data_IF_481375282671
#
_entry.id   IF_481375282671
#
_cell.length_a   1.000
_cell.length_b   1.000
_cell.length_c   1.000
_cell.angle_alpha   90.00
_cell.angle_beta   90.00
_cell.angle_gamma   90.00
#
_symmetry.space_group_name_H-M   'P 1'
#
loop_
_entity.id
_entity.type
_entity.pdbx_description
1 polymer ?
#
# COMPACT_ATOMS: atom_id res chain seq x y z
N UNK A 1 20.37 -27.92 10.68
CA UNK A 1 20.12 -26.76 10.53
C UNK A 1 20.53 -26.10 11.69
N UNK A 2 20.44 -26.10 13.00
CA UNK A 2 20.73 -25.29 14.04
C UNK A 2 22.52 -25.02 14.19
N UNK A 3 23.65 -26.73 13.64
CA UNK A 3 24.26 -26.48 13.26
C UNK A 3 25.09 -25.51 12.55
N UNK A 4 24.53 -25.58 11.24
CA UNK A 4 24.36 -24.52 10.57
C UNK A 4 24.94 -22.94 10.98
N UNK A 5 23.51 -22.50 11.66
CA UNK A 5 23.34 -21.71 12.42
C UNK A 5 24.27 -20.79 13.52
N UNK A 6 25.00 -21.88 13.95
CA UNK A 6 25.92 -21.84 15.25
C UNK A 6 27.59 -21.85 14.22
N UNK A 7 28.13 -22.35 12.91
CA UNK A 7 28.48 -22.31 12.56
C UNK A 7 28.61 -20.97 11.82
N UNK A 8 27.79 -20.17 11.33
CA UNK A 8 27.70 -18.91 10.75
C UNK A 8 27.57 -17.83 11.30
N UNK A 9 27.34 -18.38 13.15
CA UNK A 9 27.43 -17.07 13.46
C UNK A 9 28.93 -16.91 14.07
N UNK A 10 29.54 -17.64 14.55
CA UNK A 10 30.99 -17.81 14.77
C UNK A 10 32.17 -17.85 13.55
N UNK A 11 31.97 -17.69 12.74
CA UNK A 11 32.68 -17.86 11.36
C UNK A 11 33.73 -17.60 11.44
N UNK A 12 34.54 -16.42 12.03
CA UNK A 12 35.42 -16.21 12.59
C UNK A 12 36.28 -17.04 13.03
N UNK A 13 35.58 -17.62 14.02
CA UNK A 13 36.35 -18.97 15.26
C UNK A 13 36.78 -20.13 14.32
N UNK A 14 35.43 -20.64 13.22
CA UNK A 14 35.46 -21.66 12.59
C UNK A 14 36.00 -21.48 11.19
N UNK A 15 36.84 -20.31 10.44
CA UNK A 15 37.97 -20.11 9.73
C UNK A 15 37.15 -20.24 8.39
N UNK A 16 36.14 -20.08 8.19
CA UNK A 16 35.19 -20.12 7.14
C UNK A 16 35.35 -19.14 5.86
N UNK A 17 35.93 -19.91 4.86
CA UNK A 17 35.93 -19.19 3.52
C UNK A 17 34.98 -18.33 3.05
N UNK A 18 35.35 -16.62 2.25
CA UNK A 18 34.57 -15.92 2.29
C UNK A 18 33.68 -16.66 1.04
N UNK A 19 34.36 -17.33 0.34
CA UNK A 19 33.31 -18.24 -0.93
C UNK A 19 32.76 -18.88 -1.00
N UNK A 20 32.90 -19.55 0.26
CA UNK A 20 31.86 -20.63 1.47
C UNK A 20 30.44 -19.86 1.52
N UNK A 21 30.28 -18.45 2.23
CA UNK A 21 29.89 -17.53 2.75
C UNK A 21 28.90 -16.83 1.29
N UNK A 22 29.64 -16.49 0.14
CA UNK A 22 28.71 -16.53 -1.15
C UNK A 22 28.05 -17.57 -1.68
N UNK A 23 28.42 -18.77 -1.50
CA UNK A 23 28.04 -19.69 -2.31
C UNK A 23 26.04 -19.83 -1.61
N UNK A 24 26.40 -19.66 -0.48
CA UNK A 24 25.58 -19.59 0.71
C UNK A 24 24.11 -18.73 0.30
N UNK A 25 25.36 -17.24 -0.01
CA UNK A 25 24.09 -16.14 -0.43
C UNK A 25 23.52 -16.81 -2.09
N UNK A 26 23.99 -17.40 -2.49
CA UNK A 26 22.99 -17.87 -3.92
C UNK A 26 22.17 -19.14 -3.85
N UNK A 27 22.43 -20.50 -2.80
CA UNK A 27 21.84 -21.18 -2.45
C UNK A 27 20.42 -20.93 -1.30
N UNK A 28 20.41 -19.26 -0.76
CA UNK A 28 19.26 -18.55 0.04
C UNK A 28 18.57 -18.10 -0.89
N UNK A 29 18.87 -17.60 -1.98
CA UNK A 29 18.44 -16.95 -3.34
C UNK A 29 17.15 -18.23 -3.26
N UNK A 30 17.43 -19.55 -4.18
CA UNK A 30 17.02 -20.05 -4.62
C UNK A 30 16.21 -20.78 -3.37
N UNK A 31 16.72 -20.97 -2.42
CA UNK A 31 16.03 -22.29 -1.52
C UNK A 31 16.10 -21.36 -0.11
N UNK A 32 15.24 -20.34 0.24
CA UNK A 32 14.97 -19.19 1.20
C UNK A 32 14.94 -20.10 3.04
N UNK A 33 15.53 -20.13 3.73
CA UNK A 33 15.43 -20.31 5.20
C UNK A 33 15.34 -19.48 5.94
N UNK A 34 14.17 -18.91 6.69
CA UNK A 34 13.89 -17.58 7.88
C UNK A 34 15.35 -18.15 8.89
N UNK A 35 15.64 -18.69 9.61
CA UNK A 35 16.55 -18.83 10.47
C UNK A 35 18.16 -19.07 10.27
N UNK A 36 18.33 -19.47 8.85
CA UNK A 36 19.56 -19.36 8.44
C UNK A 36 19.92 -18.15 7.56
N UNK A 37 18.89 -17.28 7.06
CA UNK A 37 18.81 -15.98 6.54
C UNK A 37 19.38 -15.05 7.68
N UNK A 38 18.28 -15.12 8.61
CA UNK A 38 18.44 -13.90 10.13
C UNK A 38 20.41 -14.32 10.18
N UNK A 39 20.67 -15.43 10.57
CA UNK A 39 22.01 -15.63 11.07
C UNK A 39 22.95 -15.19 10.03
N UNK A 40 22.81 -15.77 9.14
CA UNK A 40 23.94 -14.95 7.86
C UNK A 40 23.49 -13.25 8.01
N UNK A 41 22.68 -12.75 7.87
CA UNK A 41 22.58 -11.12 8.11
C UNK A 41 22.84 -10.75 8.96
N UNK A 42 23.20 -11.57 10.17
CA UNK A 42 23.42 -10.68 11.28
C UNK A 42 25.02 -11.29 11.61
N UNK A 43 25.61 -11.84 10.96
CA UNK A 43 27.12 -12.16 10.74
C UNK A 43 27.83 -11.31 9.40
N UNK A 44 27.57 -11.11 8.65
CA UNK A 44 27.40 -10.01 7.33
C UNK A 44 28.37 -9.26 7.80
N UNK A 45 29.62 -8.49 6.83
CA UNK A 45 29.87 -7.74 6.70
C UNK A 45 29.54 -6.47 6.34
N UNK A 46 29.72 -5.12 6.33
CA UNK A 46 29.01 -4.29 5.37
C UNK A 46 29.25 -3.95 3.81
N UNK A 47 30.70 -4.92 4.02
CA UNK A 47 30.85 -4.95 2.14
C UNK A 47 30.20 -5.97 1.64
N UNK A 48 29.98 -7.38 2.36
CA UNK A 48 29.38 -8.67 1.73
C UNK A 48 27.81 -8.08 1.90
N UNK A 49 27.32 -7.59 2.91
CA UNK A 49 25.64 -7.24 2.46
C UNK A 49 25.59 -6.54 1.67
N UNK A 50 26.44 -5.69 0.61
CA UNK A 50 26.27 -4.61 -0.27
C UNK A 50 26.09 -5.24 -1.23
N UNK A 51 27.38 -6.38 -1.37
CA UNK A 51 27.49 -7.70 -2.57
C UNK A 51 26.00 -8.64 -2.68
N UNK A 52 25.43 -8.91 -1.45
CA UNK A 52 24.72 -9.63 -1.42
C UNK A 52 23.47 -8.54 -1.57
N UNK A 53 23.19 -7.68 -1.74
CA UNK A 53 22.22 -6.82 -1.77
C UNK A 53 21.93 -6.53 -2.91
N UNK A 54 22.87 -6.26 -3.58
CA UNK A 54 23.20 -6.29 -5.47
C UNK A 54 23.01 -7.53 -5.73
N UNK A 55 23.58 -8.12 -5.51
CA UNK A 55 23.44 -9.93 -6.44
C UNK A 55 21.36 -10.20 -6.49
N UNK A 56 21.15 -10.29 -5.12
CA UNK A 56 19.59 -9.99 -4.73
C UNK A 56 18.64 -8.93 -5.65
N UNK A 57 19.41 -7.68 -5.94
CA UNK A 57 18.77 -6.62 -7.15
C UNK A 57 18.67 -7.52 -8.44
N UNK A 58 19.68 -8.05 -8.90
CA UNK A 58 19.82 -8.71 -10.44
C UNK A 58 19.11 -9.72 -10.52
N UNK A 59 19.44 -10.45 -9.62
CA UNK A 59 18.29 -11.87 -9.81
C UNK A 59 16.99 -11.62 -9.50
N UNK A 60 16.32 -10.11 -8.87
CA UNK A 60 15.08 -10.36 -8.97
C UNK A 60 14.63 -9.52 -9.98
N UNK A 61 15.49 -8.79 -10.81
CA UNK A 61 15.19 -8.06 -11.67
C UNK A 61 14.97 -9.00 -13.23
N UNK A 62 16.18 -10.34 -13.06
CA UNK A 62 16.35 -11.11 -14.09
C UNK A 62 14.64 -11.83 -14.04
N UNK A 63 14.53 -12.26 -12.37
CA UNK A 63 13.52 -13.50 -12.71
C UNK A 63 12.38 -12.63 -13.08
N UNK A 64 11.68 -11.36 -12.79
CA UNK A 64 10.77 -10.50 -12.81
C UNK A 64 10.66 -10.48 -14.45
N UNK A 65 11.63 -10.00 -15.22
CA UNK A 65 11.58 -9.88 -16.76
C UNK A 65 11.60 -11.27 -17.59
N UNK A 66 11.99 -12.39 -17.19
CA UNK A 66 12.25 -13.94 -17.43
C UNK A 66 10.61 -14.83 -17.17
N UNK A 67 10.00 -13.78 -16.31
CA UNK A 67 8.59 -14.56 -15.87
C UNK A 67 9.19 -15.57 -14.99
N UNK A 68 10.43 -16.03 -14.15
CA UNK A 68 10.68 -17.31 -13.66
C UNK A 68 9.75 -16.67 -12.35
N UNK A 69 9.33 -18.16 -11.45
CA UNK A 69 8.26 -17.96 -10.35
C UNK A 69 9.26 -17.63 -9.15
N UNK A 70 10.50 -18.14 -9.15
CA UNK A 70 11.61 -17.26 -8.11
C UNK A 70 11.47 -16.43 -8.03
N UNK A 71 10.98 -15.23 -8.62
CA UNK A 71 10.48 -13.70 -8.24
C UNK A 71 9.77 -13.96 -6.38
N UNK A 72 8.78 -14.62 -6.32
CA UNK A 72 8.24 -14.39 -5.28
C UNK A 72 9.21 -15.11 -4.08
N UNK A 73 10.41 -15.85 -3.75
CA UNK A 73 11.14 -16.12 -3.55
C UNK A 73 12.16 -14.75 -2.91
N UNK A 74 12.33 -13.98 -3.80
CA UNK A 74 13.48 -12.95 -3.64
C UNK A 74 12.60 -11.83 -3.21
N UNK A 75 11.52 -11.46 -3.47
CA UNK A 75 10.98 -10.39 -2.76
C UNK A 75 10.26 -11.25 -1.16
N UNK A 76 10.15 -12.43 -1.11
CA UNK A 76 10.19 -12.94 0.54
C UNK A 76 11.70 -12.38 1.07
N UNK A 77 12.53 -13.33 0.69
CA UNK A 77 14.06 -12.42 1.06
C UNK A 77 13.66 -10.82 1.19
N UNK A 78 13.60 -9.69 0.47
CA UNK A 78 13.38 -8.40 0.53
C UNK A 78 12.72 -8.10 1.94
N UNK A 79 11.32 -8.70 1.93
CA UNK A 79 10.65 -8.75 3.30
C UNK A 79 11.14 -9.19 4.58
N UNK A 80 12.38 -9.95 4.68
CA UNK A 80 12.69 -10.19 5.60
C UNK A 80 13.87 -9.51 6.28
N UNK A 81 14.36 -9.11 5.30
CA UNK A 81 16.09 -8.30 5.47
C UNK A 81 15.31 -7.12 5.91
N UNK A 82 13.64 -6.45 5.71
CA UNK A 82 13.61 -5.28 6.41
C UNK A 82 12.87 -5.06 7.67
N UNK A 83 12.38 -6.66 7.96
CA UNK A 83 12.16 -6.65 9.11
C UNK A 83 13.43 -6.94 10.27
N UNK A 84 14.53 -7.56 9.64
CA UNK A 84 15.60 -7.59 10.76
C UNK A 84 16.24 -6.07 11.04
N UNK A 85 16.17 -6.00 12.19
CA UNK A 85 16.89 -4.77 12.57
C UNK A 85 18.25 -4.28 11.92
N UNK A 86 18.75 -3.25 11.74
CA UNK A 86 19.58 -3.16 11.06
C UNK A 86 19.92 -1.51 11.41
N UNK A 87 21.50 -1.83 11.05
CA UNK A 87 22.10 -0.55 11.43
C UNK A 87 21.84 0.97 10.44
N UNK A 88 22.20 1.99 10.83
CA UNK A 88 21.64 3.05 9.73
C UNK A 88 22.47 2.35 8.44
N UNK A 89 23.93 2.45 8.43
CA UNK A 89 24.28 2.30 7.04
C UNK A 89 23.91 0.96 6.10
N UNK A 90 23.40 -0.26 6.22
CA UNK A 90 22.42 -0.89 5.95
C UNK A 90 21.43 -0.45 5.70
N UNK A 91 20.79 0.23 6.27
CA UNK A 91 19.62 0.68 6.15
C UNK A 91 19.41 1.42 4.86
N UNK A 92 20.26 2.02 4.65
CA UNK A 92 20.15 3.33 3.38
C UNK A 92 20.90 2.31 2.66
N UNK A 93 21.64 1.60 2.57
CA UNK A 93 22.40 0.30 1.36
C UNK A 93 20.79 -0.17 0.90
N UNK A 94 20.24 -0.32 1.57
CA UNK A 94 19.02 -1.94 1.89
C UNK A 94 18.02 -0.60 0.62
N UNK A 95 17.51 0.79 1.24
CA UNK A 95 16.92 1.78 0.45
C UNK A 95 17.09 2.34 -0.95
N UNK A 96 18.70 2.27 -1.25
CA UNK A 96 19.09 2.88 -2.53
C UNK A 96 18.76 1.67 -3.14
N UNK A 97 19.11 0.23 -2.93
CA UNK A 97 18.67 -0.68 -3.79
C UNK A 97 17.40 -1.29 -3.99
N UNK A 98 16.39 -0.78 -3.45
CA UNK A 98 14.71 -1.16 -3.28
C UNK A 98 14.27 0.04 -4.27
N UNK A 99 15.23 1.71 -3.78
CA UNK A 99 14.49 2.63 -4.79
C UNK A 99 15.07 1.85 -6.58
N UNK A 100 16.39 1.35 -6.84
CA UNK A 100 16.65 1.11 -7.62
C UNK A 100 15.79 -0.36 -8.69
N UNK A 101 15.44 -0.95 -7.78
CA UNK A 101 14.52 -2.13 -7.93
C UNK A 101 13.41 -1.41 -8.38
N UNK A 102 12.22 -0.47 -7.49
CA UNK A 102 11.37 -0.11 -7.97
C UNK A 102 11.91 0.84 -9.62
N UNK A 103 12.79 1.76 -9.07
CA UNK A 103 12.45 2.47 -10.53
C UNK A 103 12.67 1.37 -11.79
N UNK A 104 12.85 0.53 -11.95
CA UNK A 104 13.76 -0.58 -13.06
C UNK A 104 12.24 -1.32 -13.26
N UNK A 105 12.00 -2.01 -12.40
CA UNK A 105 10.35 -2.33 -12.35
C UNK A 105 9.86 -1.71 -13.13
N UNK A 106 9.40 -0.66 -12.85
CA UNK A 106 8.38 0.82 -13.81
C UNK A 106 8.66 0.62 -15.29
N UNK A 107 10.32 0.50 -15.71
CA UNK A 107 10.32 0.38 -16.81
C UNK A 107 10.22 -0.86 -17.46
N UNK A 108 10.09 -1.88 -17.01
CA UNK A 108 10.11 -3.20 -16.85
C UNK A 108 9.12 -3.70 -17.76
N UNK A 109 8.76 -4.39 -18.43
CA UNK A 109 7.31 -5.25 -18.78
C UNK A 109 7.30 -6.72 -18.09
N UNK A 110 6.64 -6.49 -16.97
CA UNK A 110 6.31 -7.98 -15.76
C UNK A 110 5.35 -8.43 -16.04
N UNK A 111 4.93 -9.64 -15.24
CA UNK A 111 3.75 -10.68 -15.70
C UNK A 111 2.75 -9.52 -14.67
N UNK A 112 1.63 -9.59 -15.05
CA UNK A 112 0.17 -9.23 -14.04
C UNK A 112 0.42 -9.17 -12.26
N UNK A 113 0.41 -11.06 -12.70
CA UNK A 113 0.49 -11.28 -10.98
C UNK A 113 1.94 -10.89 -10.43
N UNK A 114 2.56 -10.20 -10.68
CA UNK A 114 3.59 -9.52 -10.35
C UNK A 114 3.46 -8.67 -9.29
N UNK A 115 2.69 -7.76 -9.60
CA UNK A 115 2.33 -6.40 -9.32
C UNK A 115 1.34 -6.70 -7.89
N UNK A 116 0.62 -7.83 -7.79
CA UNK A 116 0.23 -7.92 -6.60
C UNK A 116 1.17 -8.48 -5.56
N UNK A 117 2.63 -9.04 -5.75
CA UNK A 117 3.59 -9.55 -4.65
C UNK A 117 4.45 -7.98 -4.57
N UNK A 118 4.82 -7.59 -5.49
CA UNK A 118 5.07 -5.78 -5.33
C UNK A 118 4.51 -5.04 -4.58
N UNK A 119 3.22 -4.61 -4.65
CA UNK A 119 2.44 -3.82 -3.82
C UNK A 119 2.61 -5.12 -1.75
N UNK A 120 2.64 -6.19 -1.98
CA UNK A 120 2.89 -6.56 -0.56
C UNK A 120 4.47 -6.49 -0.04
N UNK A 121 5.37 -6.51 -0.49
CA UNK A 121 7.03 -5.48 -0.47
C UNK A 121 6.69 -4.21 0.07
N UNK A 122 5.97 -3.74 -0.78
CA UNK A 122 5.19 -2.01 0.04
C UNK A 122 5.25 -1.97 1.35
N UNK A 123 4.12 -3.07 1.05
CA UNK A 123 3.33 -2.86 2.59
C UNK A 123 4.26 -3.37 3.58
N UNK A 124 5.00 -4.51 3.58
CA UNK A 124 6.13 -4.98 4.64
C UNK A 124 6.99 -3.82 4.74
N UNK A 125 7.64 -2.93 3.98
CA UNK A 125 8.47 -1.66 4.10
C UNK A 125 7.76 -0.92 4.87
N UNK A 126 6.89 -0.36 4.71
CA UNK A 126 6.04 0.79 5.31
C UNK A 126 6.06 0.38 6.41
N UNK A 127 5.39 -0.94 7.13
CA UNK A 127 5.43 -1.45 8.43
C UNK A 127 6.14 -1.55 9.42
N UNK A 128 7.19 -1.76 8.72
CA UNK A 128 8.88 -2.11 9.80
C UNK A 128 9.08 -0.56 10.32
N UNK A 129 8.91 -1.21 11.62
CA UNK A 129 8.64 -0.13 12.47
C UNK A 129 10.12 0.36 12.47
N UNK A 130 11.15 -0.10 12.01
CA UNK A 130 12.52 0.33 12.87
C UNK A 130 13.49 1.43 11.87
N UNK A 131 13.35 1.27 10.84
CA UNK A 131 13.63 2.28 9.75
C UNK A 131 12.92 3.31 9.26
N UNK A 132 13.64 4.44 9.17
CA UNK A 132 13.29 6.01 8.83
C UNK A 132 13.23 5.38 7.13
N UNK A 133 11.75 5.13 6.61
CA UNK A 133 11.75 5.20 5.07
C UNK A 133 11.75 6.51 4.27
N UNK A 134 13.02 6.61 3.39
CA UNK A 134 12.92 8.05 2.60
C UNK A 134 11.80 8.30 2.43
N UNK A 135 11.91 9.47 1.67
CA UNK A 135 10.84 9.96 0.92
C UNK A 135 10.76 9.55 -0.96
N UNK A 136 11.82 9.41 -1.48
CA UNK A 136 11.91 8.77 -2.41
C UNK A 136 11.37 7.51 -2.59
N UNK A 137 11.59 6.59 -1.33
CA UNK A 137 11.04 4.97 -1.73
C UNK A 137 8.98 5.13 -1.48
N UNK A 138 8.94 6.22 -0.77
CA UNK A 138 7.43 6.62 -0.88
C UNK A 138 6.89 7.06 -1.77
N UNK A 139 7.80 7.87 -3.00
CA UNK A 139 6.28 8.11 -3.87
C UNK A 139 6.73 6.97 -4.69
N UNK A 140 8.38 6.15 -4.97
CA UNK A 140 7.61 4.67 -5.50
C UNK A 140 6.86 3.86 -5.01
N UNK A 141 6.60 3.72 -3.55
CA UNK A 141 5.26 2.84 -3.61
C UNK A 141 3.97 3.50 -3.78
N UNK A 142 3.77 4.51 -3.87
CA UNK A 142 2.87 5.06 -4.57
C UNK A 142 2.62 4.86 -6.13
N UNK A 143 3.36 5.17 -6.81
CA UNK A 143 3.37 4.87 -8.34
C UNK A 143 4.04 3.32 -8.15
N UNK A 144 4.06 2.37 -7.64
CA UNK A 144 4.14 1.01 -7.93
C UNK A 144 2.43 0.72 -7.39
N UNK A 145 1.95 0.96 -6.54
CA UNK A 145 0.51 0.84 -6.61
C UNK A 145 -0.54 1.23 -7.35
N UNK A 146 -0.33 2.51 -7.49
CA UNK A 146 -0.91 3.00 -9.03
C UNK A 146 -1.07 2.27 -10.26
N UNK A 147 0.11 1.46 -10.55
CA UNK A 147 0.16 0.76 -11.63
C UNK A 147 0.14 -0.73 -11.78
N UNK A 148 -0.25 -1.20 -9.96
CA UNK A 148 -0.96 -2.23 -10.09
C UNK A 148 -2.27 -2.63 -9.67
N UNK A 149 -3.15 -0.76 -9.10
CA UNK A 149 -3.99 -0.99 -9.98
C UNK A 149 -4.98 -0.87 -11.20
N UNK A 150 -4.01 -0.44 -12.35
CA UNK A 150 -3.98 -0.66 -13.31
C UNK A 150 -3.94 -1.84 -14.21
N UNK A 151 -2.93 -2.99 -13.66
CA UNK A 151 -2.78 -3.78 -14.53
C UNK A 151 -4.10 -5.01 -13.97
N UNK A 152 -3.96 -5.12 -12.19
CA UNK A 152 -4.06 -6.18 -11.55
C UNK A 152 -6.03 -6.00 -11.38
N UNK A 153 -6.12 -4.65 -11.18
CA UNK A 153 -7.50 -4.42 -10.56
C UNK A 153 -7.53 -4.52 -9.28
N UNK A 154 -9.56 -5.63 -9.36
CA UNK A 154 -9.84 -6.07 -8.06
C UNK A 154 -8.60 -7.05 -6.84
N UNK A 155 -8.32 -7.41 -7.56
CA UNK A 155 -7.14 -8.40 -6.68
C UNK A 155 -6.09 -7.72 -5.81
N UNK A 156 -5.75 -6.43 -6.47
CA UNK A 156 -4.74 -5.76 -5.85
C UNK A 156 -5.70 -4.40 -4.58
N UNK A 157 -6.93 -4.16 -5.13
CA UNK A 157 -7.09 -3.41 -4.07
C UNK A 157 -7.16 -3.51 -2.61
N UNK A 158 -7.57 -4.57 -2.13
CA UNK A 158 -7.62 -4.77 -0.44
C UNK A 158 -5.81 -4.16 -0.09
N UNK A 159 -5.16 -4.88 -1.18
CA UNK A 159 -3.56 -4.72 -0.09
C UNK A 159 -3.08 -3.44 -0.95
N UNK A 160 -3.97 -2.56 -1.59
CA UNK A 160 -3.59 -1.18 -1.78
C UNK A 160 -4.25 0.01 -0.56
N UNK A 161 -5.91 -0.89 -0.20
CA UNK A 161 -5.85 -0.42 0.87
C UNK A 161 -5.87 -0.31 2.08
N UNK A 162 -5.40 -1.23 2.43
CA UNK A 162 -4.30 -1.54 3.58
C UNK A 162 -3.29 -0.93 3.58
N UNK A 163 -2.32 -1.01 2.24
CA UNK A 163 -1.02 0.03 2.24
C UNK A 163 -1.56 1.81 2.54
N UNK A 164 -2.64 2.10 1.95
CA UNK A 164 -3.25 3.58 2.42
C UNK A 164 -3.21 3.50 3.70
N UNK A 165 -4.27 2.66 4.21
CA UNK A 165 -4.56 2.67 5.35
C UNK A 165 -3.12 2.76 6.56
N UNK A 166 -2.15 2.22 6.39
CA UNK A 166 -1.20 1.94 6.87
C UNK A 166 0.06 3.15 6.83
N UNK A 167 -0.05 4.41 5.43
CA UNK A 167 0.65 5.05 5.64
C UNK A 167 0.02 5.69 5.96
N UNK A 168 -1.21 6.38 6.02
CA UNK A 168 -2.04 7.35 6.69
C UNK A 168 -1.64 7.21 8.18
N UNK A 169 -1.06 6.24 8.71
CA UNK A 169 -0.67 5.88 10.62
C UNK A 169 0.96 6.39 10.60
N UNK A 170 1.57 5.53 9.72
CA UNK A 170 2.70 5.57 10.02
C UNK A 170 3.79 7.09 9.83
N UNK A 171 2.58 7.97 9.14
CA UNK A 171 3.58 9.27 9.29
C UNK A 171 2.86 10.66 8.68
N UNK A 172 2.13 10.92 9.55
CA UNK A 172 1.32 11.96 9.68
C UNK A 172 1.85 13.51 8.90
N UNK A 173 3.13 13.68 8.99
CA UNK A 173 3.81 14.80 8.54
C UNK A 173 4.55 14.66 7.34
N UNK A 174 4.65 13.54 6.68
CA UNK A 174 5.21 13.37 5.32
C UNK A 174 3.98 12.94 4.39
N UNK A 175 2.82 12.26 4.81
CA UNK A 175 1.86 12.51 4.37
C UNK A 175 0.84 14.14 3.47
N UNK A 176 0.88 15.15 4.35
CA UNK A 176 0.66 15.96 4.39
C UNK A 176 0.83 16.40 2.72
N UNK A 177 2.18 16.59 2.52
CA UNK A 177 3.30 16.48 1.06
C UNK A 177 2.37 15.66 0.00
N UNK A 178 2.11 14.50 0.73
CA UNK A 178 1.90 13.81 -0.33
C UNK A 178 0.57 13.40 -0.13
N UNK A 179 -0.66 13.76 -0.02
CA UNK A 179 -1.82 13.80 0.43
C UNK A 179 -2.69 14.05 -1.35
N UNK A 180 -1.97 14.74 -1.93
CA UNK A 180 -3.16 14.64 -3.06
C UNK A 180 -2.88 12.99 -3.94
N UNK A 181 -1.79 12.74 -3.85
CA UNK A 181 -1.12 11.27 -4.42
C UNK A 181 -2.21 10.00 -3.74
N UNK A 182 -2.05 10.27 -2.87
CA UNK A 182 -2.88 9.00 -1.63
C UNK A 182 -4.51 9.56 -2.19
N UNK A 183 -5.02 10.21 -2.00
CA UNK A 183 -6.60 10.54 -2.59
C UNK A 183 -6.86 10.02 -4.11
N UNK A 184 -5.90 10.35 -4.66
CA UNK A 184 -6.05 10.03 -6.24
C UNK A 184 -5.85 8.44 -6.26
N UNK A 185 -4.91 7.67 -5.60
CA UNK A 185 -4.47 6.20 -5.19
C UNK A 185 -6.03 5.76 -4.68
N UNK A 186 -6.40 6.59 -3.35
CA UNK A 186 -7.59 6.08 -2.95
C UNK A 186 -8.97 6.08 -3.93
N UNK A 187 -8.93 7.28 -4.72
CA UNK A 187 -10.23 7.47 -5.53
C UNK A 187 -10.29 6.44 -6.67
N UNK A 188 -9.11 5.87 -7.59
CA UNK A 188 -9.07 4.84 -8.41
C UNK A 188 -9.49 3.63 -7.78
N UNK A 189 -8.95 3.45 -6.40
CA UNK A 189 -9.23 1.59 -5.58
C UNK A 189 -11.07 1.89 -5.22
N UNK A 190 -11.78 2.99 -5.20
CA UNK A 190 -13.03 2.90 -5.20
C UNK A 190 -13.57 3.14 -6.43
N UNK A 191 -12.86 3.82 -7.49
CA UNK A 191 -13.78 3.49 -8.53
C UNK A 191 -13.85 1.99 -8.91
N UNK A 192 -12.80 1.20 -9.14
CA UNK A 192 -12.46 -0.08 -9.48
C UNK A 192 -13.65 -1.02 -8.56
N UNK A 193 -13.38 -1.16 -7.45
CA UNK A 193 -14.16 -1.85 -6.40
C UNK A 193 -16.11 -1.47 -7.18
N UNK A 194 -16.31 -0.43 -6.79
CA UNK A 194 -17.53 0.19 -6.77
C UNK A 194 -18.68 -0.24 -8.24
N UNK A 195 -17.22 -0.35 -9.58
CA UNK A 195 -17.74 -0.65 -10.71
C UNK A 195 -17.38 -2.18 -10.66
N UNK A 196 -16.98 -2.53 -10.20
CA UNK A 196 -16.32 -4.27 -9.85
C UNK A 196 -17.83 -5.22 -9.12
N UNK A 197 -17.95 -4.08 -8.13
CA UNK A 197 -19.29 -4.73 -7.59
C UNK A 197 -20.75 -4.90 -8.28
N UNK A 198 -21.18 -3.97 -9.10
CA UNK A 198 -21.99 -4.13 -10.41
C UNK A 198 -22.87 -5.26 -10.29
N UNK A 199 -21.16 -5.87 -10.69
CA UNK A 199 -22.00 -7.92 -11.93
C UNK A 199 -21.60 -8.77 -11.00
N UNK A 200 -21.57 -8.66 -9.71
CA UNK A 200 -21.84 -9.75 -8.74
C UNK A 200 -22.77 -10.34 -8.47
N UNK A 201 -22.61 -11.92 -9.56
CA UNK A 201 -23.80 -12.80 -9.12
C UNK A 201 -24.12 -13.77 -7.57
N UNK A 202 -22.34 -13.81 -7.61
CA UNK A 202 -21.77 -14.80 -6.72
C UNK A 202 -21.99 -14.06 -4.94
N UNK A 203 -22.38 -15.10 -3.95
CA UNK A 203 -22.27 -14.98 -2.46
C UNK A 203 -20.80 -15.13 -1.94
N UNK A 204 -20.14 -15.41 -2.79
CA UNK A 204 -19.03 -15.40 -1.66
C UNK A 204 -18.02 -14.30 -2.16
N UNK A 205 -17.78 -13.97 -3.74
CA UNK A 205 -17.60 -12.25 -3.96
C UNK A 205 -18.23 -11.71 -3.44
N UNK A 206 -19.51 -11.40 -3.41
CA UNK A 206 -20.38 -10.48 -2.39
C UNK A 206 -20.03 -10.38 -1.19
N UNK A 207 -19.86 -11.03 0.11
CA UNK A 207 -18.90 -10.96 0.84
C UNK A 207 -17.30 -10.52 1.09
N UNK A 208 -16.17 -10.58 -0.36
CA UNK A 208 -15.31 -10.16 -0.18
C UNK A 208 -15.50 -8.24 -0.50
N UNK A 209 -16.90 -8.27 -1.31
CA UNK A 209 -17.09 -6.69 -1.88
C UNK A 209 -17.71 -6.18 -0.24
N UNK A 210 -18.54 -7.05 0.35
CA UNK A 210 -18.45 -6.27 2.08
C UNK A 210 -17.43 -5.93 2.82
N UNK A 211 -16.30 -6.74 2.68
CA UNK A 211 -15.37 -6.39 3.45
C UNK A 211 -14.51 -5.18 2.92
N UNK A 212 -14.50 -4.97 1.69
CA UNK A 212 -13.78 -4.14 0.81
C UNK A 212 -14.78 -2.34 1.03
N UNK A 213 -16.03 -2.52 1.23
CA UNK A 213 -17.09 -1.32 0.98
C UNK A 213 -16.67 -0.84 2.69
N UNK A 214 -16.72 -1.97 3.66
CA UNK A 214 -16.55 -1.50 4.72
C UNK A 214 -14.59 -0.83 5.44
N UNK A 215 -13.58 -1.22 4.69
CA UNK A 215 -11.98 -0.73 4.56
C UNK A 215 -12.16 0.40 3.70
N UNK A 216 -13.50 0.72 2.88
CA UNK A 216 -13.47 2.01 2.13
C UNK A 216 -13.95 3.27 3.23
N UNK A 217 -14.73 2.92 4.29
CA UNK A 217 -15.46 3.55 5.11
C UNK A 217 -14.59 3.94 6.03
N UNK A 218 -14.00 3.02 6.78
CA UNK A 218 -12.86 2.94 7.82
C UNK A 218 -11.81 3.69 7.23
N UNK A 219 -11.27 4.22 5.99
CA UNK A 219 -10.56 4.76 5.54
C UNK A 219 -10.57 6.26 5.27
N UNK A 220 -11.89 6.78 5.00
CA UNK A 220 -12.31 7.72 5.23
C UNK A 220 -12.29 8.17 7.06
N UNK A 221 -12.74 7.64 7.41
CA UNK A 221 -12.56 7.51 9.22
C UNK A 221 -11.38 7.96 9.50
N UNK A 222 -10.16 7.58 8.87
CA UNK A 222 -8.62 7.75 9.16
C UNK A 222 -8.40 9.12 8.32
N UNK A 223 -8.85 9.20 7.51
CA UNK A 223 -8.92 11.02 6.62
C UNK A 223 -9.34 11.68 7.36
N UNK A 224 -10.80 11.78 8.22
CA UNK A 224 -11.04 12.80 8.46
C UNK A 224 -10.01 12.95 10.17
N UNK A 225 -9.54 12.20 10.68
CA UNK A 225 -8.49 12.67 11.55
C UNK A 225 -7.59 13.64 11.16
N UNK A 226 -7.05 13.58 9.76
CA UNK A 226 -6.65 14.48 9.89
C UNK A 226 -7.18 16.56 9.98
N UNK A 227 -8.39 16.27 9.58
CA UNK A 227 -8.81 17.88 10.02
C UNK A 227 -8.36 18.81 9.05
N UNK A 228 -7.88 19.76 9.82
CA UNK A 228 -7.41 21.10 8.62
C UNK A 228 -7.14 20.99 7.19
N UNK A 229 -6.07 19.36 7.18
CA UNK A 229 -5.50 19.08 5.61
C UNK A 229 -6.83 18.29 4.92
N UNK A 230 -7.62 17.72 5.67
CA UNK A 230 -8.25 17.14 4.88
C UNK A 230 -9.97 17.96 4.46
N UNK A 231 -10.43 19.21 5.72
CA UNK A 231 -10.99 20.35 5.55
C UNK A 231 -11.02 20.84 3.91
N UNK A 232 -10.35 21.27 3.48
CA UNK A 232 -9.85 21.73 2.39
C UNK A 232 -10.09 20.58 0.82
N UNK A 233 -9.53 19.57 1.34
CA UNK A 233 -9.68 18.21 -0.20
C UNK A 233 -10.95 17.76 0.06
N UNK A 234 -11.82 17.20 1.41
CA UNK A 234 -12.90 16.82 1.13
C UNK A 234 -14.10 17.33 0.51
N UNK A 235 -14.31 18.59 0.21
CA UNK A 235 -15.37 18.71 -1.31
C UNK A 235 -14.76 18.30 -2.76
N UNK A 236 -13.59 18.37 -2.70
CA UNK A 236 -13.35 17.11 -4.11
C UNK A 236 -13.39 15.52 -3.99
N UNK A 237 -13.04 15.03 -2.53
CA UNK A 237 -13.38 13.81 -2.55
C UNK A 237 -15.00 13.84 -2.47
N UNK A 238 -16.18 14.22 -2.03
CA UNK A 238 -17.55 14.48 -1.87
C UNK A 238 -17.57 13.97 -3.47
N UNK A 239 -17.11 14.84 -4.10
CA UNK A 239 -17.56 15.36 -5.44
C UNK A 239 -17.44 14.01 -6.24
N UNK A 240 -16.31 13.82 -6.19
CA UNK A 240 -16.11 12.11 -6.57
C UNK A 240 -16.98 11.00 -6.15
N UNK A 241 -17.28 10.66 -5.08
CA UNK A 241 -18.58 10.09 -4.11
C UNK A 241 -19.89 10.41 -5.22
N UNK A 242 -20.06 10.79 -4.87
CA UNK A 242 -21.78 11.79 -5.47
C UNK A 242 -21.57 11.56 -7.27
N UNK A 243 -20.39 11.21 -7.70
CA UNK A 243 -20.48 10.80 -9.06
C UNK A 243 -20.61 9.44 -9.15
N UNK A 244 -19.83 8.56 -8.42
CA UNK A 244 -20.08 7.08 -8.27
C UNK A 244 -21.44 7.13 -7.69
N UNK A 245 -22.15 7.75 -6.89
CA UNK A 245 -23.51 7.46 -6.65
C UNK A 245 -24.75 7.75 -7.35
N UNK A 246 -24.44 8.49 -8.55
CA UNK A 246 -25.56 8.44 -9.95
C UNK A 246 -25.16 7.76 -10.57
N UNK A 247 -24.35 6.75 -10.89
CA UNK A 247 -24.17 5.61 -11.76
C UNK A 247 -25.21 4.46 -11.15
N UNK A 248 -25.95 4.74 -12.22
CA UNK A 248 -27.28 2.96 -11.31
C UNK A 248 -26.93 2.43 -11.69
N UNK A 249 -26.94 1.14 -11.08
CA UNK A 249 -26.72 0.19 -10.39
C UNK A 249 -25.74 -0.68 -9.29
N UNK A 250 -25.43 0.47 -8.53
CA UNK A 250 -24.77 -0.20 -7.34
C UNK A 250 -25.31 -1.18 -6.14
N UNK A 251 -24.96 -2.35 -5.75
CA UNK A 251 -25.38 -2.52 -4.81
C UNK A 251 -25.28 -2.09 -3.64
N UNK A 252 -26.83 -2.40 -2.57
CA UNK A 252 -27.04 -1.81 -1.18
C UNK A 252 -25.82 -1.34 -0.77
N UNK A 253 -25.27 -2.87 0.09
CA UNK A 253 -24.17 -2.69 1.03
C UNK A 253 -23.43 -1.47 0.56
N UNK A 254 -22.53 -1.54 -0.21
CA UNK A 254 -21.99 -0.18 -1.38
C UNK A 254 -22.45 0.99 -1.20
N UNK A 255 -23.42 0.96 -1.41
CA UNK A 255 -24.46 2.68 -1.11
C UNK A 255 -24.33 2.77 0.17
N UNK A 256 -24.37 2.10 1.23
CA UNK A 256 -24.49 2.66 2.90
C UNK A 256 -23.06 2.70 2.90
N UNK A 257 -21.89 2.22 2.75
CA UNK A 257 -20.68 2.60 2.91
C UNK A 257 -20.01 3.51 2.26
N UNK A 258 -20.57 4.29 1.22
CA UNK A 258 -20.74 5.51 0.35
C UNK A 258 -21.28 6.39 1.07
N UNK A 259 -22.56 6.27 1.81
CA UNK A 259 -23.34 7.37 2.22
C UNK A 259 -22.54 7.57 3.73
N UNK A 260 -21.85 6.34 4.38
CA UNK A 260 -21.65 7.09 5.84
C UNK A 260 -20.40 7.33 5.58
N UNK A 261 -19.47 7.51 4.53
CA UNK A 261 -18.65 8.30 3.80
C UNK A 261 -18.62 9.48 3.51
N UNK A 262 -19.93 9.32 3.18
CA UNK A 262 -19.95 11.51 2.84
C UNK A 262 -20.65 11.89 4.36
N UNK A 263 -21.46 11.17 4.72
CA UNK A 263 -21.77 11.60 6.37
C UNK A 263 -20.03 12.69 7.24
N UNK A 264 -19.23 11.18 7.04
CA UNK A 264 -18.30 11.51 7.68
C UNK A 264 -17.28 12.81 7.09
N UNK A 265 -17.32 13.07 5.31
CA UNK A 265 -16.27 14.26 4.81
C UNK A 265 -17.32 15.55 4.96
N UNK A 266 -18.91 15.47 4.88
CA UNK A 266 -19.67 16.51 5.26
C UNK A 266 -19.39 17.01 6.91
N UNK A 267 -19.28 16.13 7.49
CA UNK A 267 -18.81 16.38 9.02
C UNK A 267 -17.93 17.24 9.41
N UNK A 268 -16.90 17.33 8.29
CA UNK A 268 -15.37 18.08 8.40
C UNK A 268 -15.35 19.03 7.59
N UNK A 269 -16.17 19.33 6.53
CA UNK A 269 -16.52 20.76 5.62
C UNK A 269 -16.81 21.93 6.14
N UNK A 270 -16.16 22.72 5.81
CA UNK A 270 -16.71 24.83 6.58
C UNK A 270 -17.48 24.57 5.61
N UNK A 271 -18.16 25.95 5.84
CA UNK A 271 -19.26 26.63 5.36
C UNK A 271 -18.75 26.52 4.00
N UNK A 272 -17.85 27.46 3.94
CA UNK A 272 -16.76 27.54 2.09
C UNK A 272 -16.70 25.87 1.35
N UNK A 273 -16.57 25.08 2.23
CA UNK A 273 -16.59 23.82 1.23
C UNK A 273 -17.79 23.66 0.90
N UNK A 274 -19.10 23.52 1.88
CA UNK A 274 -20.43 23.34 1.37
C UNK A 274 -20.96 24.18 0.37
N UNK A 275 -20.41 25.87 0.65
CA UNK A 275 -20.82 26.48 -0.36
C UNK A 275 -20.41 26.40 -1.86
N UNK A 276 -19.01 25.73 -1.91
CA UNK A 276 -18.63 25.26 -3.41
C UNK A 276 -19.01 24.47 -4.08
N UNK A 277 -19.15 23.17 -3.22
CA UNK A 277 -19.86 22.23 -3.32
C UNK A 277 -21.41 22.04 -4.20
N UNK A 278 -22.54 23.34 -3.49
CA UNK A 278 -23.65 23.77 -3.88
C UNK A 278 -23.67 24.59 -5.18
N UNK A 279 -22.11 25.49 -5.55
CA UNK A 279 -22.35 26.53 -7.24
C UNK A 279 -21.39 25.39 -7.76
N UNK A 280 -20.79 24.75 -7.68
CA UNK A 280 -19.63 23.77 -8.68
C UNK A 280 -20.14 22.64 -9.88
N UNK A 281 -21.15 22.01 -8.52
CA UNK A 281 -21.28 20.55 -8.50
C UNK A 281 -22.22 20.78 -10.11
N UNK A 282 -22.64 20.01 -11.20
CA UNK A 282 -23.12 19.92 -12.10
C UNK A 282 -24.56 19.91 -11.41
N UNK A 283 -25.77 20.58 -12.22
CA UNK A 283 -27.14 20.67 -11.72
C UNK A 283 -27.55 19.22 -10.94
N UNK A 284 -27.38 17.84 -11.35
CA UNK A 284 -27.99 16.34 -11.34
C UNK A 284 -27.51 15.98 -9.93
N UNK A 285 -26.18 16.50 -9.77
CA UNK A 285 -25.06 16.51 -8.67
C UNK A 285 -25.22 17.50 -7.18
N UNK A 286 -25.95 18.46 -7.85
CA UNK A 286 -26.61 19.29 -6.88
C UNK A 286 -27.65 19.03 -5.84
N UNK A 287 -28.47 18.30 -6.71
CA UNK A 287 -29.82 17.74 -5.98
C UNK A 287 -29.73 16.98 -5.25
N UNK A 288 -28.97 15.77 -5.90
CA UNK A 288 -28.11 14.56 -4.91
C UNK A 288 -27.63 14.63 -3.32
N UNK A 289 -26.52 16.04 -4.00
CA UNK A 289 -25.90 16.30 -3.25
C UNK A 289 -26.62 17.00 -1.58
N UNK A 290 -27.51 18.28 -2.07
CA UNK A 290 -28.66 18.91 -1.08
C UNK A 290 -29.40 17.61 -0.40
N UNK A 291 -29.81 16.37 -1.12
CA UNK A 291 -30.69 14.99 -0.60
C UNK A 291 -29.59 14.65 0.62
N UNK A 292 -28.22 14.27 0.53
CA UNK A 292 -27.70 13.75 1.36
C UNK A 292 -26.80 15.10 2.38
N UNK A 293 -26.77 16.08 2.20
CA UNK A 293 -27.05 17.26 3.15
C UNK A 293 -28.42 16.99 4.37
N UNK A 294 -29.07 17.34 3.90
CA UNK A 294 -30.31 17.09 4.59
C UNK A 294 -30.66 15.94 5.38
N UNK A 295 -30.31 14.35 4.86
CA UNK A 295 -30.22 13.51 5.26
C UNK A 295 -28.99 13.85 6.76
N UNK A 296 -27.89 14.07 6.24
CA UNK A 296 -26.63 14.59 7.77
C UNK A 296 -26.94 15.15 8.49
N UNK A 297 -27.82 16.26 7.92
CA UNK A 297 -28.09 17.05 8.75
C UNK A 297 -29.66 16.71 10.04
N UNK A 298 -30.56 15.15 9.68
CA UNK A 298 -31.89 15.09 10.09
C UNK A 298 -30.99 13.71 10.87
N UNK A 299 -29.93 13.25 10.97
CA UNK A 299 -29.62 11.95 11.27
C UNK A 299 -28.04 12.06 12.21
N UNK A 300 -27.56 12.62 11.47
CA UNK A 300 -26.29 12.91 11.78
C UNK A 300 -25.36 14.25 12.77
N UNK A 301 -25.93 15.15 12.40
CA UNK A 301 -25.95 15.94 12.85
C UNK A 301 -26.06 16.56 14.35
N UNK A 302 -27.24 15.79 14.76
CA UNK A 302 -27.76 15.67 16.29
C UNK A 302 -27.38 14.29 17.02
N UNK A 303 -26.36 13.36 16.49
CA UNK A 303 -26.09 11.85 16.68
C UNK A 303 -24.86 12.49 17.92
N UNK A 304 -24.33 13.27 18.19
CA UNK A 304 -23.15 14.01 18.83
C UNK A 304 -23.26 14.09 20.52
N UNK A 305 -24.21 13.88 20.99
CA UNK A 305 -24.67 14.15 22.50
C UNK A 305 -25.38 12.79 23.04
N UNK A 306 -24.85 11.92 23.20
CA UNK A 306 -24.84 11.15 24.34
C UNK A 306 -23.38 11.28 25.01
#
# INVERSE_FOLDING_TARGET
>A
MQLATVVLRYRKEFEIQDVIVENLWFVMLKYPNENLHKSLLASAQLKEFYTFIRLLHDETVKSLSQADETWTNLLIIWSDIIKTDMRMKRSKIYFDAINNLFGTVQLLQIPDRCWSDLVHLAHDIINAKHSVIPNDTFDFIMMISLKSLEKVKISSCENVLALCGILIKVRTNLIIDSLPTLLLLYRNVMNVIVHASKNISDKFKEHQFRCLALDIEKFIGLLVKLKKDMMRLSPYLIADILQLFIESTIPSYMKIALQNSLCHLIGICDQHGIALLSRTLPTSLQEVFKVQLNMFNKFYKYSGKI
#
